data_IF_206153680336
#
_entry.id   IF_206153680336
#
_cell.length_a   1.000
_cell.length_b   1.000
_cell.length_c   1.000
_cell.angle_alpha   90.00
_cell.angle_beta   90.00
_cell.angle_gamma   90.00
#
_symmetry.space_group_name_H-M   'P 1'
#
loop_
_entity.id
_entity.type
_entity.pdbx_description
1 polymer ?
#
# COMPACT_ATOMS: atom_id res chain seq x y z
N UNK A 1 -21.37 8.01 25.59
CA UNK A 1 -20.29 7.64 24.66
C UNK A 1 -19.45 7.95 23.65
N UNK A 2 -18.60 8.64 23.53
CA UNK A 2 -18.29 9.60 22.53
C UNK A 2 -16.91 8.65 21.40
N UNK A 3 -17.19 7.83 20.51
CA UNK A 3 -16.10 7.33 19.65
C UNK A 3 -15.38 8.56 18.85
N UNK A 4 -14.32 8.73 19.54
CA UNK A 4 -13.55 9.69 19.38
C UNK A 4 -12.86 9.77 17.99
N UNK A 5 -12.96 10.51 17.14
CA UNK A 5 -12.31 10.55 15.58
C UNK A 5 -10.96 10.06 15.83
N UNK A 6 -10.49 8.80 15.85
CA UNK A 6 -9.23 8.62 15.62
C UNK A 6 -8.57 9.03 14.23
N UNK A 7 -10.10 9.96 13.17
CA UNK A 7 -9.53 10.43 11.79
C UNK A 7 -8.83 11.86 12.17
N UNK A 8 -9.05 12.39 13.28
CA UNK A 8 -8.88 13.95 12.80
C UNK A 8 -7.82 14.74 13.09
N UNK A 9 -6.71 13.88 13.43
CA UNK A 9 -5.47 15.14 13.95
C UNK A 9 -4.09 13.78 13.71
N UNK A 10 -4.33 13.10 12.95
CA UNK A 10 -2.78 11.99 12.77
C UNK A 10 -2.66 12.79 11.42
N UNK A 11 -2.22 14.00 11.43
CA UNK A 11 -1.12 14.59 10.37
C UNK A 11 -0.31 13.56 10.05
N UNK A 12 -0.19 12.50 9.45
CA UNK A 12 0.92 11.73 8.97
C UNK A 12 1.71 12.48 8.27
N UNK A 13 2.93 13.06 8.87
CA UNK A 13 3.55 13.73 8.25
C UNK A 13 4.17 13.06 7.11
N UNK A 14 3.97 13.36 5.94
CA UNK A 14 5.16 12.90 4.94
C UNK A 14 6.27 13.98 5.23
N UNK A 15 7.18 12.81 6.05
CA UNK A 15 9.36 13.20 6.61
C UNK A 15 9.50 13.80 5.06
N UNK A 16 10.88 14.64 4.77
CA UNK A 16 11.53 14.37 3.79
C UNK A 16 12.36 13.01 3.60
N UNK A 17 12.16 12.46 4.53
CA UNK A 17 13.13 11.24 4.64
C UNK A 17 11.89 9.97 3.91
N UNK A 18 10.92 10.08 3.81
CA UNK A 18 9.87 9.33 2.96
C UNK A 18 10.21 9.83 1.51
N UNK A 19 10.16 11.31 1.17
CA UNK A 19 10.22 11.68 -0.15
C UNK A 19 11.46 11.34 -0.65
N UNK A 20 12.50 11.07 0.11
CA UNK A 20 14.13 10.67 -0.28
C UNK A 20 13.95 9.45 -0.43
N UNK A 21 13.50 8.18 0.84
CA UNK A 21 13.49 6.85 0.47
C UNK A 21 12.79 6.48 -0.97
N UNK A 22 11.19 7.02 -1.27
CA UNK A 22 10.68 6.38 -2.44
C UNK A 22 11.43 6.91 -3.77
N UNK A 23 12.24 7.82 -3.88
CA UNK A 23 13.06 9.13 -4.91
C UNK A 23 14.38 7.83 -5.09
N UNK A 24 14.98 7.36 -4.07
CA UNK A 24 16.13 6.60 -3.83
C UNK A 24 15.77 4.86 -4.48
N UNK A 25 14.66 4.60 -4.18
CA UNK A 25 13.81 3.06 -4.62
C UNK A 25 13.76 3.00 -6.10
N UNK A 26 13.00 4.25 -6.38
CA UNK A 26 13.25 3.85 -7.74
C UNK A 26 14.34 3.86 -8.98
N UNK A 27 15.66 4.76 -8.20
CA UNK A 27 16.65 4.93 -8.94
C UNK A 27 16.87 3.44 -8.63
N UNK A 28 17.21 2.60 -7.45
CA UNK A 28 17.65 1.51 -7.18
C UNK A 28 16.91 0.57 -8.95
N UNK A 29 15.54 0.21 -8.52
CA UNK A 29 15.03 -0.44 -9.66
C UNK A 29 15.16 0.32 -11.24
N UNK A 30 16.03 1.23 -11.25
CA UNK A 30 16.39 2.01 -12.64
C UNK A 30 15.08 1.95 -13.37
N UNK A 31 13.96 2.67 -12.50
CA UNK A 31 12.97 3.00 -13.92
C UNK A 31 12.73 4.58 -13.71
N UNK A 32 11.75 4.79 -14.99
CA UNK A 32 11.66 6.24 -14.93
C UNK A 32 10.00 6.83 -14.03
N UNK A 33 9.38 7.89 -14.31
CA UNK A 33 8.98 8.26 -12.79
C UNK A 33 7.24 8.05 -13.17
N UNK A 34 7.15 7.07 -14.87
CA UNK A 34 6.02 7.11 -15.19
C UNK A 34 5.69 5.31 -15.14
N UNK A 35 7.01 4.55 -15.49
CA UNK A 35 6.97 3.01 -14.62
C UNK A 35 6.70 3.06 -13.11
N UNK A 36 7.45 3.75 -12.25
CA UNK A 36 7.06 3.65 -10.95
C UNK A 36 5.85 4.08 -10.20
N UNK A 37 5.55 5.28 -11.11
CA UNK A 37 4.00 5.70 -9.98
C UNK A 37 3.06 5.07 -10.96
N UNK A 38 2.95 4.87 -11.65
CA UNK A 38 1.98 3.82 -12.73
C UNK A 38 1.12 2.85 -11.88
N UNK A 39 2.26 2.01 -11.00
CA UNK A 39 1.74 0.98 -10.33
C UNK A 39 0.82 1.09 -8.83
N UNK A 40 1.14 2.87 -8.57
CA UNK A 40 0.55 3.05 -7.05
C UNK A 40 -0.58 3.88 -8.15
N UNK A 41 -1.15 4.48 -9.21
CA UNK A 41 -2.39 5.13 -9.89
C UNK A 41 -2.32 5.94 -9.41
N UNK A 42 -0.68 6.33 -9.48
CA UNK A 42 -0.22 7.99 -10.01
C UNK A 42 0.27 8.44 -11.31
N UNK A 43 0.03 9.36 -12.03
CA UNK A 43 0.47 9.72 -13.09
C UNK A 43 1.94 10.74 -12.82
N UNK A 44 2.52 10.23 -14.24
CA UNK A 44 3.75 10.88 -14.20
C UNK A 44 4.29 12.46 -13.82
N UNK A 45 3.21 13.26 -13.85
CA UNK A 45 3.06 14.79 -13.47
C UNK A 45 2.90 14.62 -12.15
N UNK A 46 1.64 13.87 -11.62
CA UNK A 46 1.86 13.90 -9.84
C UNK A 46 2.93 13.17 -9.44
N UNK A 47 3.32 12.24 -9.92
CA UNK A 47 4.91 11.49 -9.14
C UNK A 47 6.04 12.24 -9.69
N UNK A 48 6.49 13.22 -10.27
CA UNK A 48 7.38 14.34 -10.61
C UNK A 48 7.12 15.31 -9.40
N UNK A 49 5.57 15.84 -9.12
CA UNK A 49 5.42 16.46 -7.62
C UNK A 49 5.95 15.88 -6.45
N UNK A 50 5.99 14.91 -6.38
CA UNK A 50 5.77 14.24 -5.19
C UNK A 50 7.53 13.92 -5.22
N UNK A 51 8.58 13.59 -6.00
CA UNK A 51 10.00 13.82 -5.32
C UNK A 51 10.08 14.95 -5.65
N UNK A 52 9.68 16.08 -5.77
CA UNK A 52 10.33 17.54 -6.01
C UNK A 52 9.99 18.34 -4.80
N UNK A 53 9.45 17.17 -3.70
CA UNK A 53 8.82 17.85 -1.98
C UNK A 53 7.22 18.05 -1.96
N UNK A 54 6.34 17.84 -3.06
CA UNK A 54 5.06 17.92 -3.07
C UNK A 54 4.34 16.79 -2.14
N UNK A 55 3.26 17.53 -1.58
CA UNK A 55 2.15 16.74 -0.72
C UNK A 55 1.67 15.35 -1.23
N UNK A 56 2.41 13.96 -0.81
CA UNK A 56 1.87 12.54 -0.93
C UNK A 56 0.52 12.78 -0.49
N UNK A 57 -0.73 12.05 -1.26
CA UNK A 57 -1.72 11.14 -0.69
C UNK A 57 -1.08 10.06 0.12
N UNK A 58 -2.04 10.07 1.63
CA UNK A 58 -1.47 9.25 2.56
C UNK A 58 -1.86 7.82 1.70
N UNK A 59 -2.54 7.20 1.06
CA UNK A 59 -3.03 6.30 0.65
C UNK A 59 -2.06 5.52 -0.11
N UNK A 60 -1.41 6.81 -1.37
CA UNK A 60 -0.23 6.25 -1.83
C UNK A 60 1.12 6.18 -1.15
N UNK A 61 1.15 6.49 -0.21
CA UNK A 61 2.52 7.10 0.78
C UNK A 61 2.35 5.43 1.62
N UNK A 62 1.46 4.82 1.56
CA UNK A 62 0.98 3.52 2.40
C UNK A 62 1.28 2.44 1.38
N UNK A 63 1.05 2.31 0.23
CA UNK A 63 1.04 1.63 -0.94
C UNK A 63 2.47 1.13 -1.01
N UNK A 64 3.23 3.17 -1.19
CA UNK A 64 4.48 2.62 -1.36
C UNK A 64 5.50 2.01 -0.10
N UNK A 65 4.72 2.47 0.79
CA UNK A 65 5.37 1.83 2.02
C UNK A 65 5.42 0.21 2.11
N UNK A 66 4.31 -0.01 1.93
CA UNK A 66 3.39 -1.42 2.01
C UNK A 66 4.65 -2.38 0.48
N UNK A 67 4.78 -1.99 -0.30
CA UNK A 67 5.82 -2.45 -1.60
C UNK A 67 7.11 -2.60 -1.18
N UNK A 68 7.60 -1.00 -0.41
CA UNK A 68 9.25 -1.16 0.14
C UNK A 68 9.55 -1.94 0.95
N UNK A 69 8.97 -2.15 2.30
CA UNK A 69 8.80 -3.58 3.23
C UNK A 69 8.24 -5.09 2.47
N UNK A 70 7.81 -5.21 0.93
CA UNK A 70 7.79 -6.74 0.65
C UNK A 70 6.73 -7.22 1.09
N UNK A 71 5.58 -6.05 1.70
CA UNK A 71 4.55 -6.87 1.72
C UNK A 71 3.51 -6.74 0.94
N UNK A 72 3.89 -6.42 -0.42
CA UNK A 72 3.00 -6.68 -1.58
C UNK A 72 4.00 -6.77 -2.73
N UNK A 73 3.92 -6.77 -3.33
CA UNK A 73 4.50 -7.04 -4.92
C UNK A 73 3.75 -6.37 -6.17
N UNK A 74 4.67 -6.38 -7.50
CA UNK A 74 3.86 -5.55 -8.35
C UNK A 74 2.99 -6.87 -9.01
N UNK A 75 2.93 -8.31 -8.72
CA UNK A 75 1.91 -8.72 -8.96
C UNK A 75 0.49 -8.70 -8.33
N UNK A 76 0.79 -8.38 -6.87
CA UNK A 76 -0.12 -8.12 -5.55
C UNK A 76 -0.69 -6.43 -6.70
N UNK A 77 -0.10 -5.88 -7.08
CA UNK A 77 -0.66 -4.50 -7.31
C UNK A 77 -1.16 -4.48 -8.61
N UNK A 78 -0.86 -5.50 -9.29
CA UNK A 78 -1.48 -5.89 -10.79
C UNK A 78 -2.62 -6.37 -10.59
N UNK A 79 -2.55 -7.41 -9.94
CA UNK A 79 -3.91 -7.50 -9.44
C UNK A 79 -5.43 -7.40 -9.22
N UNK A 80 -4.74 -6.30 -8.48
CA UNK A 80 -6.23 -5.10 -7.56
C UNK A 80 -6.34 -4.38 -8.88
N UNK A 81 -5.32 -3.91 -9.58
CA UNK A 81 -5.68 -2.82 -11.04
C UNK A 81 -6.44 -3.49 -11.92
N UNK A 82 -6.66 -4.98 -12.16
CA UNK A 82 -7.04 -5.57 -13.22
C UNK A 82 -8.41 -5.38 -13.36
N UNK A 83 -9.34 -5.69 -14.66
CA UNK A 83 -10.71 -5.37 -14.54
C UNK A 83 -11.33 -6.12 -14.30
N UNK A 84 -10.97 -7.49 -13.85
CA UNK A 84 -11.66 -8.61 -13.05
C UNK A 84 -11.38 -8.90 -12.06
N UNK A 85 -11.05 -7.88 -11.21
CA UNK A 85 -10.73 -7.74 -9.96
C UNK A 85 -12.19 -7.59 -8.95
N UNK A 86 -13.10 -7.75 -9.57
CA UNK A 86 -14.51 -7.79 -9.09
C UNK A 86 -14.43 -9.33 -9.23
N UNK A 87 -14.29 -10.34 -9.52
CA UNK A 87 -14.74 -11.74 -10.08
C UNK A 87 -14.18 -12.31 -9.28
N UNK A 88 -13.20 -11.97 -8.74
CA UNK A 88 -12.07 -12.65 -7.57
C UNK A 88 -12.16 -12.55 -6.42
N UNK A 89 -13.21 -11.49 -6.08
CA UNK A 89 -13.68 -11.17 -4.57
C UNK A 89 -15.23 -11.80 -4.48
N UNK A 90 -15.14 -13.42 -4.28
CA UNK A 90 -16.44 -13.78 -4.23
C UNK A 90 -16.95 -13.43 -2.78
N UNK A 91 -17.47 -12.13 -2.51
CA UNK A 91 -18.53 -12.13 -1.71
C UNK A 91 -19.38 -12.64 -0.69
N UNK A 92 -19.99 -13.78 -1.56
CA UNK A 92 -20.51 -14.54 -1.45
C UNK A 92 -20.37 -16.01 -0.58
N UNK A 93 -19.34 -16.26 -0.98
CA UNK A 93 -18.38 -17.06 0.04
C UNK A 93 -18.22 -17.09 1.18
N UNK A 94 -18.98 -17.11 2.43
CA UNK A 94 -18.71 -17.05 4.18
C UNK A 94 -17.19 -17.58 4.43
N UNK A 95 -16.74 -16.92 5.08
CA UNK A 95 -15.52 -17.13 5.99
C UNK A 95 -15.16 -18.61 5.92
N UNK A 96 -14.68 -19.33 4.94
CA UNK A 96 -14.11 -20.38 5.05
C UNK A 96 -12.96 -20.41 6.60
N UNK A 97 -13.34 -21.16 7.73
CA UNK A 97 -12.68 -21.07 8.52
C UNK A 97 -11.54 -21.03 8.51
N UNK A 98 -10.50 -20.35 8.56
CA UNK A 98 -8.73 -20.58 8.04
C UNK A 98 -8.69 -21.30 9.60
N UNK A 99 -8.62 -22.56 9.70
CA UNK A 99 -8.37 -23.59 10.71
C UNK A 99 -7.21 -23.16 11.36
N UNK A 100 -7.73 -22.62 12.90
CA UNK A 100 -6.80 -22.01 14.02
C UNK A 100 -5.71 -22.91 14.21
N UNK A 101 -4.55 -22.27 14.53
CA UNK A 101 -3.63 -22.89 15.24
C UNK A 101 -3.99 -24.00 15.86
N UNK A 102 -3.01 -25.21 15.53
CA UNK A 102 -3.44 -26.57 15.94
C UNK A 102 -3.43 -26.51 17.72
N UNK A 103 -4.76 -26.84 18.23
CA UNK A 103 -5.09 -26.70 19.39
C UNK A 103 -4.05 -27.40 20.16
N UNK A 104 -3.02 -26.82 21.08
CA UNK A 104 -1.97 -27.34 21.88
C UNK A 104 -2.99 -28.39 23.08
N UNK A 105 -2.35 -29.53 23.25
CA UNK A 105 -2.97 -30.37 24.28
C UNK A 105 -2.63 -29.76 25.95
N UNK A 106 -4.14 -29.71 26.46
CA UNK A 106 -3.73 -28.91 27.68
C UNK A 106 -2.96 -29.68 28.60
N UNK A 107 -2.16 -29.44 29.74
CA UNK A 107 -0.94 -30.07 30.42
C UNK A 107 -2.19 -30.86 31.73
N UNK A 108 -2.19 -32.15 32.02
CA UNK A 108 -2.62 -32.61 32.88
C UNK A 108 -2.34 -32.61 33.97
#
# INVERSE_FOLDING_TARGET
>A
MSILPFYKNAVFRITPRDTALIRDLRYILGENQTQFWQRFGVSQSCGSRFERGGTIPFPVLMLTRLHLLEIINDDDLERVNSPNFENEVDVTQAPQERSGPPRLPLPR
#
